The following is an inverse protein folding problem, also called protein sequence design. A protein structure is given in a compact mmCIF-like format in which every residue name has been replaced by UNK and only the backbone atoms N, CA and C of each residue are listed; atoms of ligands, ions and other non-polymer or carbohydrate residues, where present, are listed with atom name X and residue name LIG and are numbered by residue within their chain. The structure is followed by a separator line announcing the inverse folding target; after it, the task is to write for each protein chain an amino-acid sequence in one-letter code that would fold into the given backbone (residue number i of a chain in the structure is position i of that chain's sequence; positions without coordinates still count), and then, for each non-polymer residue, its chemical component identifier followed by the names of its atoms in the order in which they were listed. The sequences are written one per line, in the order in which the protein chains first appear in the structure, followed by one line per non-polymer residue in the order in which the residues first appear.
data_IF_238801681946
#
_entry.id   IF_238801681946
#
_cell.length_a   1.000
_cell.length_b   1.000
_cell.length_c   1.000
_cell.angle_alpha   90.00
_cell.angle_beta   90.00
_cell.angle_gamma   90.00
#
_symmetry.space_group_name_H-M   'P 1'
#
loop_
_entity.id
_entity.type
_entity.pdbx_description
1 polymer ?
#
# COMPACT_ATOMS: atom_id res chain seq x y z
N UNK A 1 0.04 0.31 18.77
CA UNK A 1 -0.14 1.53 19.38
C UNK A 1 -2.44 1.24 18.53
N UNK A 2 -2.73 1.09 19.66
CA UNK A 2 -4.37 1.14 19.28
C UNK A 2 -4.69 2.44 19.41
N UNK A 3 -5.78 3.16 18.47
CA UNK A 3 -6.25 4.46 18.46
C UNK A 3 -6.38 4.88 19.45
N UNK A 4 -7.40 4.30 20.36
CA UNK A 4 -7.83 4.60 21.55
C UNK A 4 -6.74 5.04 23.21
N UNK A 5 -5.68 5.08 22.86
CA UNK A 5 -4.59 5.02 23.42
C UNK A 5 -3.76 6.86 24.17
N UNK A 6 -3.47 6.47 25.44
CA UNK A 6 -2.68 7.72 25.63
C UNK A 6 -1.58 8.36 24.65
N UNK A 7 -0.72 6.96 24.36
CA UNK A 7 -0.15 6.88 23.93
C UNK A 7 0.19 7.73 22.21
N UNK A 8 -0.97 7.01 21.51
CA UNK A 8 -1.50 7.28 20.60
C UNK A 8 -1.90 9.02 20.31
N UNK A 9 -1.95 9.72 21.29
CA UNK A 9 -2.62 10.57 21.56
C UNK A 9 -1.10 11.83 21.83
N UNK A 10 -0.29 11.36 22.74
CA UNK A 10 0.94 11.99 22.28
C UNK A 10 2.04 12.08 21.36
N UNK A 11 1.98 11.10 20.71
CA UNK A 11 2.41 10.85 19.02
C UNK A 11 1.87 11.56 18.23
N UNK A 12 0.57 12.03 18.54
CA UNK A 12 -0.06 12.63 17.86
C UNK A 12 -0.25 14.20 17.72
N UNK A 13 0.14 14.71 19.15
CA UNK A 13 0.58 15.74 19.78
C UNK A 13 1.89 15.94 18.89
N UNK A 14 2.63 15.30 19.20
CA UNK A 14 4.25 15.90 18.44
C UNK A 14 4.47 15.71 17.58
N UNK A 15 3.84 14.49 16.10
CA UNK A 15 3.48 14.84 14.96
C UNK A 15 2.73 16.08 14.52
N UNK A 16 1.97 16.78 15.13
CA UNK A 16 0.84 17.68 14.56
C UNK A 16 1.97 18.79 15.08
N UNK A 17 2.61 18.84 15.95
CA UNK A 17 3.69 19.62 16.35
C UNK A 17 5.23 20.33 15.71
N UNK A 18 5.69 19.29 14.94
CA UNK A 18 6.64 19.09 14.03
C UNK A 18 6.65 19.55 12.59
N UNK A 19 4.93 18.69 12.13
CA UNK A 19 4.05 19.08 10.78
C UNK A 19 4.17 20.43 11.01
N UNK A 20 3.78 21.15 11.69
CA UNK A 20 3.41 22.45 11.61
C UNK A 20 4.37 23.36 11.96
N UNK A 21 5.34 23.33 12.96
CA UNK A 21 6.71 23.83 12.76
C UNK A 21 7.58 23.89 11.31
N UNK A 22 7.36 22.85 11.11
CA UNK A 22 7.98 22.61 9.41
C UNK A 22 6.95 23.07 8.25
N UNK A 23 5.91 23.40 8.56
CA UNK A 23 5.40 23.89 7.60
C UNK A 23 5.55 24.55 6.52
N UNK A 24 6.06 25.66 6.84
CA UNK A 24 6.74 26.96 6.14
C UNK A 24 7.79 26.08 4.85
N UNK A 25 8.75 25.10 5.09
CA UNK A 25 9.48 24.14 4.19
C UNK A 25 9.55 23.43 3.42
N UNK A 26 7.96 23.56 2.15
CA UNK A 26 8.02 22.48 1.98
C UNK A 26 8.54 21.07 2.07
N UNK A 27 9.55 20.91 1.48
CA UNK A 27 10.65 19.89 1.44
C UNK A 27 10.73 19.29 2.88
N UNK A 28 11.31 20.31 3.89
CA UNK A 28 10.99 19.69 5.03
C UNK A 28 9.88 19.05 5.55
N UNK A 29 8.74 19.83 5.31
CA UNK A 29 7.49 19.50 5.49
C UNK A 29 7.13 18.20 5.25
N UNK A 30 6.87 17.61 3.72
CA UNK A 30 7.08 16.50 2.98
C UNK A 30 7.63 15.52 3.59
N UNK A 31 9.29 15.39 4.00
CA UNK A 31 9.95 14.61 4.78
C UNK A 31 9.48 14.16 6.21
N UNK A 32 9.31 15.28 6.77
CA UNK A 32 8.68 15.22 8.06
C UNK A 32 7.56 14.14 7.86
N UNK A 33 6.46 14.77 7.41
CA UNK A 33 5.52 14.08 7.05
C UNK A 33 5.90 12.31 6.75
N UNK A 34 6.70 11.95 5.94
CA UNK A 34 6.58 10.66 5.54
C UNK A 34 7.26 9.79 7.34
N UNK A 35 8.43 10.29 7.44
CA UNK A 35 9.17 9.97 8.47
C UNK A 35 8.26 9.68 9.70
N UNK A 36 7.20 10.30 9.83
CA UNK A 36 5.90 10.18 11.12
C UNK A 36 5.44 9.32 10.51
N UNK A 37 5.21 9.03 9.07
CA UNK A 37 3.69 7.95 8.95
C UNK A 37 4.59 6.55 8.68
N UNK A 38 5.79 6.84 8.09
CA UNK A 38 6.70 5.34 8.36
C UNK A 38 6.63 4.90 9.66
N UNK A 39 7.16 5.83 10.62
CA UNK A 39 7.74 5.23 12.05
C UNK A 39 6.40 4.98 12.95
N UNK A 40 5.23 5.65 12.63
CA UNK A 40 3.41 4.90 13.03
C UNK A 40 3.48 3.65 12.34
N UNK A 41 3.54 3.70 11.29
CA UNK A 41 3.13 2.19 10.58
C UNK A 41 3.98 1.25 11.06
N UNK A 42 5.32 1.56 11.43
CA UNK A 42 6.25 0.62 11.89
C UNK A 42 5.89 -0.06 13.53
N UNK A 43 5.61 1.23 14.04
CA UNK A 43 5.31 0.67 15.26
C UNK A 43 3.71 -0.19 15.32
N UNK A 44 3.11 -0.12 14.62
CA UNK A 44 2.34 -1.38 14.28
C UNK A 44 2.78 -2.57 14.04
N UNK A 45 3.14 -2.52 12.85
CA UNK A 45 4.31 -3.93 12.50
C UNK A 45 4.85 -3.80 11.46
N UNK A 46 6.58 -3.65 12.12
CA UNK A 46 7.79 -3.13 10.82
C UNK A 46 7.76 -4.23 9.69
N UNK A 47 7.04 -5.37 9.67
CA UNK A 47 7.38 -6.48 8.65
C UNK A 47 6.30 -5.75 7.43
N UNK A 48 5.79 -5.59 7.74
CA UNK A 48 4.96 -4.70 6.40
C UNK A 48 5.29 -3.81 6.29
N UNK A 49 6.51 -2.74 6.60
CA UNK A 49 7.26 -1.51 5.94
C UNK A 49 7.39 -1.42 4.60
N UNK A 50 8.33 -2.74 4.12
CA UNK A 50 8.89 -3.32 2.91
C UNK A 50 7.78 -3.11 2.23
N UNK A 51 6.22 -4.12 2.57
CA UNK A 51 4.90 -4.11 1.86
C UNK A 51 5.27 -3.10 1.26
N UNK A 52 4.49 -2.30 1.88
CA UNK A 52 4.12 -0.30 1.79
C UNK A 52 4.89 0.12 0.96
N UNK A 53 6.16 0.21 1.07
CA UNK A 53 7.33 0.62 0.36
C UNK A 53 6.97 0.11 -0.93
N UNK A 54 7.10 -1.36 -1.14
CA UNK A 54 6.67 -1.59 -2.81
C UNK A 54 5.87 -1.47 -3.70
N UNK A 55 4.42 -1.31 -2.65
CA UNK A 55 3.02 -0.67 -3.56
C UNK A 55 3.50 0.27 -4.18
N UNK A 56 4.66 1.44 -3.45
CA UNK A 56 4.59 2.59 -3.57
C UNK A 56 5.05 2.80 -4.52
N UNK A 57 6.22 2.20 -4.90
CA UNK A 57 7.92 1.88 -5.59
C UNK A 57 7.03 1.54 -7.11
N UNK A 58 6.10 0.59 -7.03
CA UNK A 58 5.64 0.18 -8.46
C UNK A 58 4.41 0.88 -8.55
N UNK A 59 4.08 1.34 -8.31
CA UNK A 59 2.60 2.42 -8.30
C UNK A 59 3.39 3.37 -9.01
N UNK A 60 4.43 4.17 -8.43
CA UNK A 60 5.09 5.18 -8.79
C UNK A 60 6.14 4.38 -10.23
N UNK A 61 6.76 3.65 -10.34
CA UNK A 61 7.55 3.22 -11.80
C UNK A 61 6.02 2.64 -12.88
N UNK A 62 5.08 2.30 -12.25
CA UNK A 62 3.92 1.94 -13.60
C UNK A 62 3.60 3.40 -13.82
N UNK A 63 3.36 4.78 -12.86
CA UNK A 63 2.95 5.96 -13.16
C UNK A 63 4.43 6.92 -14.27
N UNK A 64 5.24 6.20 -14.15
CA UNK A 64 6.38 6.71 -14.61
C UNK A 64 6.78 6.37 -16.05
N UNK A 65 6.17 5.32 -16.25
CA UNK A 65 5.92 4.12 -17.82
C UNK A 65 4.78 5.23 -18.10
N UNK A 66 3.89 5.08 -17.35
CA UNK A 66 2.56 5.90 -18.44
C UNK A 66 3.14 7.00 -18.78
N UNK A 67 4.08 7.91 -18.32
CA UNK A 67 4.03 9.66 -18.42
C UNK A 67 4.84 9.46 -19.53
N UNK A 68 5.79 8.62 -19.63
CA UNK A 68 6.78 8.27 -20.82
C UNK A 68 6.09 8.06 -22.24
N UNK A 69 4.73 7.75 -22.10
CA UNK A 69 4.33 7.68 -23.49
C UNK A 69 3.94 6.59 -24.09
N UNK A 70 5.54 6.12 -24.29
CA UNK A 70 5.82 4.17 -24.78
C UNK A 70 4.27 3.25 -23.84
N UNK A 71 3.81 2.92 -25.05
CA UNK A 71 2.86 1.35 -24.30
C UNK A 71 2.26 1.92 -22.85
N UNK A 72 1.57 3.01 -22.47
CA UNK A 72 0.85 3.73 -21.47
C UNK A 72 -0.32 2.87 -21.15
N UNK A 73 -0.91 1.75 -22.31
CA UNK A 73 -1.82 0.89 -21.85
C UNK A 73 -1.25 -0.36 -20.69
N UNK A 74 -0.24 -0.66 -21.15
CA UNK A 74 0.80 -2.05 -20.93
C UNK A 74 1.44 -1.68 -19.15
N UNK A 75 1.32 -0.29 -18.98
CA UNK A 75 2.22 0.07 -17.43
C UNK A 75 1.03 0.05 -16.69
N UNK A 76 0.25 0.65 -17.11
CA UNK A 76 -1.54 0.80 -16.53
C UNK A 76 -1.49 -0.47 -16.15
N UNK A 77 -2.19 -1.32 -16.83
CA UNK A 77 -2.55 -2.63 -16.86
C UNK A 77 -1.63 -3.12 -15.82
N UNK A 78 -0.49 -3.85 -16.08
CA UNK A 78 0.92 -4.23 -15.37
C UNK A 78 0.81 -3.81 -13.85
N UNK A 79 0.72 -2.11 -13.56
CA UNK A 79 0.57 -1.99 -12.56
C UNK A 79 -0.65 -2.38 -11.35
N UNK A 80 -1.91 -2.15 -12.35
CA UNK A 80 -2.92 -2.42 -11.60
C UNK A 80 -2.90 -3.97 -11.29
N UNK A 81 -2.46 -5.17 -11.97
CA UNK A 81 -2.56 -6.56 -12.09
C UNK A 81 -1.26 -6.91 -10.64
N UNK A 82 -0.30 -6.02 -11.09
CA UNK A 82 0.74 -6.08 -9.88
C UNK A 82 -0.16 -5.66 -8.07
N UNK A 83 -0.80 -4.38 -8.21
CA UNK A 83 -1.59 -3.98 -6.93
C UNK A 83 -2.69 -5.09 -6.81
N UNK A 84 -3.52 -5.71 -7.88
CA UNK A 84 -4.61 -6.51 -7.43
C UNK A 84 -3.83 -8.11 -6.82
N UNK A 85 -2.75 -8.23 -7.11
CA UNK A 85 -1.78 -9.48 -7.10
C UNK A 85 -1.88 -9.73 -5.44
N UNK A 86 -1.24 -8.80 -5.20
CA UNK A 86 -0.50 -7.98 -3.74
C UNK A 86 -1.55 -8.38 -2.93
N UNK A 87 -2.88 -7.81 -3.32
CA UNK A 87 -4.21 -7.86 -3.02
C UNK A 87 -4.60 -9.24 -2.61
N UNK A 88 -4.80 -9.98 -3.65
CA UNK A 88 -5.49 -11.23 -3.59
C UNK A 88 -4.47 -11.89 -2.75
N UNK A 89 -3.30 -12.10 -2.55
CA UNK A 89 -1.97 -12.76 -2.06
C UNK A 89 -2.37 -12.87 -0.26
N UNK A 90 -2.57 -11.48 0.08
CA UNK A 90 -2.53 -11.27 1.45
C UNK A 90 -3.83 -11.51 1.61
N UNK A 91 -5.00 -11.00 1.41
CA UNK A 91 -6.56 -11.04 1.41
C UNK A 91 -7.52 -12.18 1.22
N UNK A 92 -7.32 -12.85 -0.02
CA UNK A 92 -7.67 -13.89 -0.65
C UNK A 92 -6.89 -15.63 -0.71
N UNK A 93 -5.79 -15.60 -0.51
CA UNK A 93 -5.33 -16.87 -0.51
C UNK A 93 -6.29 -17.90 0.43
N UNK A 94 -5.68 -17.54 1.52
CA UNK A 94 -6.62 -18.49 2.48
C UNK A 94 -7.90 -19.10 2.03
N UNK A 95 -8.57 -17.61 2.06
CA UNK A 95 -10.09 -17.93 1.33
C UNK A 95 -10.11 -19.09 -0.02
N UNK A 96 -9.40 -18.97 -1.27
CA UNK A 96 -9.88 -19.68 -1.85
C UNK A 96 -8.55 -20.99 -1.55
N UNK A 97 -7.84 -21.19 -0.69
CA UNK A 97 -7.25 -22.32 -0.45
C UNK A 97 -8.19 -23.60 0.20
N UNK A 98 -8.57 -22.65 1.66
CA UNK A 98 -9.90 -23.67 2.12
C UNK A 98 -10.73 -23.55 1.54
N UNK A 99 -11.36 -23.15 0.45
CA UNK A 99 -12.31 -23.83 -0.70
C UNK A 99 -12.33 -24.87 -1.71
N UNK A 100 -10.83 -24.47 -1.56
CA UNK A 100 -10.38 -25.97 -2.66
C UNK A 100 -9.79 -27.20 -1.95
N UNK A 101 -9.62 -27.14 -0.20
CA UNK A 101 -9.22 -27.95 0.27
C UNK A 101 -10.78 -28.53 0.82
N UNK A 102 -11.56 -28.05 0.78
CA UNK A 102 -13.07 -28.58 1.62
C UNK A 102 -13.63 -28.69 0.16
N UNK A 103 -13.41 -28.53 -0.84
CA UNK A 103 -14.33 -29.12 -2.25
C UNK A 103 -13.42 -30.75 -2.64
N UNK A 104 -11.92 -30.39 -2.24
CA UNK A 104 -11.53 -31.53 -2.80
C UNK A 104 -11.39 -32.43 -1.38
N UNK A 105 -11.92 -32.81 -0.05
CA UNK A 105 -12.63 -33.22 0.72
C UNK A 105 -13.84 -33.62 0.59
N UNK A 106 -14.67 -33.33 -0.21
CA UNK A 106 -15.82 -33.45 -0.75
C UNK A 106 -16.16 -34.54 -1.90
N UNK A 107 -14.99 -34.35 -2.28
CA UNK A 107 -14.58 -35.51 -3.61
C UNK A 107 -13.94 -37.02 -3.17
N UNK A 108 -13.52 -36.80 -1.83
CA UNK A 108 -12.95 -38.18 -1.25
C UNK A 108 -11.82 -38.05 -1.26
N UNK A 109 -10.60 -36.42 -1.51
CA UNK A 109 -9.32 -36.56 -1.64
C UNK A 109 -9.20 -36.33 0.18
N UNK A 110 -9.02 -37.06 0.75
CA UNK A 110 -8.46 -36.83 2.00
C UNK A 110 -7.46 -36.42 2.34
N UNK A 111 -6.95 -34.48 2.22
CA UNK A 111 -6.49 -33.78 2.05
C UNK A 111 -6.57 -33.10 3.66
N UNK A 112 -5.43 -33.28 4.49
CA UNK A 112 -5.30 -32.43 5.33
C UNK A 112 -4.25 -31.34 5.39
N UNK A 113 -4.68 -30.13 5.13
CA UNK A 113 -2.95 -29.05 4.50
C UNK A 113 -3.60 -28.38 6.27
N UNK A 114 -2.46 -28.22 7.13
CA UNK A 114 -3.41 -26.55 7.97
C UNK A 114 -2.86 -25.40 7.55
N UNK A 115 -3.57 -24.55 6.71
CA UNK A 115 -3.67 -23.50 5.98
C UNK A 115 -3.20 -21.85 7.26
N UNK A 116 -2.12 -21.81 7.17
CA UNK A 116 -2.04 -20.04 8.41
C UNK A 116 -2.14 -19.22 7.65
N UNK A 117 -3.30 -18.21 7.84
CA UNK A 117 -4.01 -17.45 7.17
C UNK A 117 -2.47 -16.25 6.73
N UNK A 118 -1.93 -15.60 6.02
CA UNK A 118 -1.06 -14.76 6.30
C UNK A 118 -1.87 -13.42 6.84
N UNK A 119 -1.18 -12.98 8.22
CA UNK A 119 -1.43 -11.61 9.04
C UNK A 119 -1.53 -10.78 7.85
N UNK A 120 -3.04 -9.73 7.93
CA UNK A 120 -3.43 -9.08 7.18
C UNK A 120 -3.01 -8.05 7.13
N UNK A 121 -2.02 -7.01 6.55
CA UNK A 121 -1.63 -6.04 6.49
C UNK A 121 -2.94 -4.79 7.10
N UNK A 122 -2.50 -3.76 7.90
CA UNK A 122 -3.47 -2.39 7.73
C UNK A 122 -3.23 -1.49 6.77
N UNK A 123 -4.54 -1.78 6.57
CA UNK A 123 -5.05 -0.81 5.70
C UNK A 123 -4.31 -0.84 3.89
N UNK A 124 -4.00 -2.96 3.76
CA UNK A 124 -3.41 -2.93 2.33
C UNK A 124 -4.33 -2.79 0.89
N UNK A 125 -5.52 -2.90 1.16
CA UNK A 125 -7.00 -2.62 0.16
C UNK A 125 -6.58 -1.28 0.06
N UNK A 126 -6.92 -0.21 0.83
CA UNK A 126 -6.63 1.10 0.84
C UNK A 126 -5.67 1.45 0.24
N UNK A 127 -4.40 1.21 0.26
CA UNK A 127 -3.04 1.50 -0.34
C UNK A 127 -2.62 1.22 -1.70
N UNK A 128 -3.26 -0.35 -1.94
CA UNK A 128 -3.54 -0.42 -2.86
C UNK A 128 -4.72 0.11 -4.34
N UNK A 129 -5.54 0.55 -3.69
CA UNK A 129 -6.14 1.23 -4.56
C UNK A 129 -6.13 3.10 -4.62
N UNK A 130 -4.97 3.90 -3.80
CA UNK A 130 -4.72 4.83 -4.08
C UNK A 130 -3.40 4.39 -5.14
N UNK A 131 -2.82 3.46 -4.73
CA UNK A 131 -1.39 3.31 -6.06
C UNK A 131 -2.64 3.25 -7.50
N UNK A 132 -3.45 2.45 -7.27
CA UNK A 132 -4.12 1.81 -9.05
C UNK A 132 -5.07 3.81 -9.50
N UNK A 133 -5.42 4.73 -8.33
CA UNK A 133 -6.29 5.63 -8.26
C UNK A 133 -5.06 6.74 -9.35
N UNK A 134 -3.92 6.76 -8.37
CA UNK A 134 -2.87 7.57 -9.11
C UNK A 134 -1.95 7.25 -10.46
N UNK A 135 -2.47 5.78 -10.88
CA UNK A 135 -2.20 5.33 -12.13
C UNK A 135 -2.81 6.08 -12.96
N UNK A 136 -4.53 5.62 -13.00
CA UNK A 136 -5.42 5.77 -13.59
C UNK A 136 -5.63 7.37 -14.03
N UNK A 137 -5.04 8.32 -12.83
CA UNK A 137 -5.23 9.81 -12.58
C UNK A 137 -4.00 10.25 -13.91
N UNK A 138 -2.53 9.49 -13.77
CA UNK A 138 -1.62 9.72 -15.08
C UNK A 138 -2.06 9.45 -15.87
N UNK A 139 -2.85 8.03 -16.31
CA UNK A 139 -3.17 8.00 -17.61
C UNK A 139 -4.37 8.78 -18.12
N UNK A 140 -5.28 9.49 -17.24
CA UNK A 140 -6.15 10.22 -17.42
C UNK A 140 -5.52 11.59 -18.06
N UNK A 141 -4.50 11.73 -18.06
CA UNK A 141 -3.93 13.24 -18.05
C UNK A 141 -4.05 13.94 -16.47
N UNK A 142 -4.86 13.77 -15.82
CA UNK A 142 -5.59 14.73 -15.09
C UNK A 142 -3.95 15.52 -13.87
N UNK A 143 -3.09 14.13 -14.25
CA UNK A 143 -1.62 15.17 -13.67
C UNK A 143 -0.69 14.81 -14.94
N UNK A 144 -0.43 16.32 -15.03
CA UNK A 144 0.45 16.80 -16.19
C UNK A 144 1.33 15.43 -16.53
N UNK A 145 2.35 15.45 -15.06
CA UNK A 145 3.45 14.50 -14.71
C UNK A 145 3.24 13.80 -13.91
N UNK A 146 3.77 12.97 -13.56
CA UNK A 146 4.16 11.75 -12.78
C UNK A 146 4.75 12.20 -11.20
N UNK A 147 3.80 12.27 -10.24
CA UNK A 147 4.59 12.55 -9.01
C UNK A 147 5.81 11.92 -8.89
N UNK A 148 6.49 12.51 -7.73
CA UNK A 148 7.99 12.32 -7.17
C UNK A 148 7.84 11.16 -6.72
N UNK A 149 8.81 9.87 -6.08
CA UNK A 149 8.44 9.37 -5.73
C UNK A 149 8.32 9.71 -3.70
N UNK A 150 8.87 10.58 -3.47
CA UNK A 150 8.24 11.22 -1.91
C UNK A 150 7.09 11.50 -2.02
N UNK A 151 6.33 12.08 -3.08
CA UNK A 151 4.53 12.47 -3.12
C UNK A 151 3.61 11.21 -3.15
N UNK A 152 4.64 9.87 -3.75
CA UNK A 152 4.06 8.54 -3.98
C UNK A 152 3.67 8.00 -2.77
N UNK A 153 5.46 8.11 -1.49
CA UNK A 153 5.05 7.15 -0.51
C UNK A 153 4.24 7.91 0.24
N UNK A 154 3.98 9.41 -0.04
CA UNK A 154 2.76 9.76 1.21
C UNK A 154 1.82 9.54 0.93
N UNK A 155 1.20 9.13 -0.44
CA UNK A 155 -0.10 9.40 -0.86
C UNK A 155 -0.50 8.37 -0.97
N UNK A 156 0.35 6.73 -0.93
CA UNK A 156 -0.28 5.68 -0.55
C UNK A 156 -0.30 5.21 0.64
#
# INVERSE_FOLDING_TARGET
MLFPTVEFALFFLLAFALAWGTARHHLSHKRVLLVISYFFYGFWDWHFLPLLSAISLYGWIAAKGIERGAHKRRWLIGGIVACLLTLGWYKYLAFFMQNLLNLANALGIGVQVSISSPVLPLGISFMSFHAISLMIDVWRGKLKRAPSLEDVLLYV
#
